data_IF_618093920919
#
_entry.id   IF_618093920919
#
_cell.length_a   1.000
_cell.length_b   1.000
_cell.length_c   1.000
_cell.angle_alpha   90.00
_cell.angle_beta   90.00
_cell.angle_gamma   90.00
#
_symmetry.space_group_name_H-M   'P 1'
#
loop_
_entity.id
_entity.type
_entity.pdbx_description
1 polymer ?
#
# COMPACT_ATOMS: atom_id res chain seq x y z
N UNK A 1 3.00 4.05 -5.95
CA UNK A 1 1.92 3.63 -4.94
C UNK A 1 1.77 5.23 -3.83
N UNK A 2 2.64 5.31 -3.20
CA UNK A 2 2.27 6.68 -1.95
C UNK A 2 1.84 7.86 -2.58
N UNK A 3 2.39 7.87 -3.63
CA UNK A 3 2.30 9.28 -4.65
C UNK A 3 1.03 9.24 -5.40
N UNK A 4 0.69 7.84 -6.19
CA UNK A 4 -0.59 7.74 -6.79
C UNK A 4 -1.51 7.79 -5.71
N UNK A 5 -1.68 7.25 -4.78
CA UNK A 5 -2.65 7.64 -3.58
C UNK A 5 -2.67 9.39 -3.25
N UNK A 6 -1.65 9.91 -2.77
CA UNK A 6 -1.72 11.06 -2.74
C UNK A 6 -2.36 12.35 -3.93
N UNK A 7 -2.30 11.30 -5.23
CA UNK A 7 -2.82 12.21 -6.51
C UNK A 7 -4.42 11.97 -6.61
N UNK A 8 -4.64 10.60 -5.67
CA UNK A 8 -6.12 10.41 -5.45
C UNK A 8 -6.70 11.24 -4.17
N UNK A 9 -5.79 11.62 -3.66
CA UNK A 9 -6.27 12.64 -2.32
C UNK A 9 -6.22 12.44 -1.00
N UNK A 10 -5.49 11.15 -0.87
CA UNK A 10 -4.90 10.35 0.60
C UNK A 10 -3.69 11.55 1.11
N UNK A 11 -4.04 11.99 2.31
CA UNK A 11 -3.20 12.55 3.11
C UNK A 11 -2.97 11.67 4.33
N UNK A 12 -3.18 10.38 4.16
CA UNK A 12 -2.35 9.51 4.93
C UNK A 12 -2.22 8.01 4.50
N UNK A 13 -1.53 7.26 4.89
CA UNK A 13 -1.27 5.97 4.24
C UNK A 13 -0.65 5.22 5.69
N UNK A 14 -1.31 3.78 5.98
CA UNK A 14 -1.62 3.20 6.91
C UNK A 14 -0.82 1.97 6.65
N UNK A 15 0.40 1.71 6.30
CA UNK A 15 1.36 0.22 5.84
C UNK A 15 1.03 -1.03 6.88
N UNK A 16 0.49 -2.11 6.86
CA UNK A 16 0.95 -3.88 7.13
C UNK A 16 1.73 -4.25 6.12
N UNK A 17 2.84 -5.03 7.52
CA UNK A 17 3.52 -6.22 6.45
C UNK A 17 4.34 -6.97 7.13
N UNK A 18 4.53 -8.23 7.28
CA UNK A 18 5.22 -9.15 7.86
C UNK A 18 6.47 -8.81 7.94
N UNK A 19 7.48 -9.60 8.26
CA UNK A 19 9.02 -9.40 8.27
C UNK A 19 10.06 -8.99 7.44
N UNK A 20 9.44 -10.07 6.03
CA UNK A 20 10.03 -10.27 4.73
C UNK A 20 10.20 -8.80 4.37
N UNK A 21 11.85 -8.28 3.75
CA UNK A 21 11.58 -6.81 2.98
C UNK A 21 11.11 -5.52 3.81
N UNK A 22 10.78 -5.92 5.55
CA UNK A 22 10.45 -5.01 6.37
C UNK A 22 11.49 -4.02 6.28
N UNK A 23 12.82 -4.55 6.79
CA UNK A 23 13.88 -3.27 6.64
C UNK A 23 13.94 -2.40 5.48
N UNK A 24 13.84 -3.18 4.26
CA UNK A 24 14.23 -2.46 3.27
C UNK A 24 13.22 -1.26 3.08
N UNK A 25 11.55 -1.72 3.16
CA UNK A 25 10.93 -0.39 3.19
C UNK A 25 10.70 0.33 4.52
N UNK A 26 11.32 0.05 5.47
CA UNK A 26 11.52 0.89 6.64
C UNK A 26 12.65 1.77 6.27
N UNK A 27 13.86 2.09 5.70
CA UNK A 27 14.44 2.55 4.86
C UNK A 27 14.12 3.43 3.98
N UNK A 28 13.80 2.60 2.83
CA UNK A 28 13.53 2.98 1.39
C UNK A 28 12.28 3.91 0.68
N UNK A 29 11.43 3.58 2.28
CA UNK A 29 10.19 4.33 1.82
C UNK A 29 9.97 4.85 2.80
N UNK A 30 10.04 4.48 3.96
CA UNK A 30 9.90 5.48 5.34
C UNK A 30 10.90 6.61 5.59
N UNK A 31 12.22 6.05 5.32
CA UNK A 31 13.64 7.24 5.67
C UNK A 31 13.61 6.73 6.62
N UNK A 32 13.67 5.80 6.87
CA UNK A 32 14.59 5.42 8.43
C UNK A 32 15.73 5.57 8.39
N UNK A 33 16.59 5.99 8.87
CA UNK A 33 18.78 5.69 8.38
C UNK A 33 18.54 4.39 9.23
N UNK A 34 19.39 3.86 8.36
CA UNK A 34 20.27 2.46 8.11
C UNK A 34 20.55 2.11 9.52
N UNK A 35 21.68 3.14 10.25
CA UNK A 35 22.37 3.36 11.55
C UNK A 35 21.27 3.12 12.65
N UNK A 36 20.18 3.65 12.15
CA UNK A 36 19.14 3.65 13.20
C UNK A 36 18.80 2.22 13.66
N UNK A 37 18.30 1.51 12.45
CA UNK A 37 17.87 0.46 12.28
C UNK A 37 19.36 -0.66 12.83
N UNK A 38 20.70 -0.26 12.48
CA UNK A 38 21.65 -1.22 13.05
C UNK A 38 21.75 -0.80 14.39
N UNK A 39 21.70 0.34 15.08
CA UNK A 39 21.51 0.11 16.66
C UNK A 39 20.20 -0.13 17.18
N UNK A 40 19.22 -0.30 16.63
CA UNK A 40 17.50 -0.95 17.05
C UNK A 40 18.08 -2.57 17.26
N UNK A 41 18.48 -3.35 15.86
CA UNK A 41 18.96 -4.59 15.99
C UNK A 41 20.32 -5.04 16.84
N UNK A 42 21.05 -4.24 17.11
CA UNK A 42 21.87 -4.22 18.18
C UNK A 42 21.55 -4.15 19.63
N UNK A 43 19.94 -3.47 20.15
CA UNK A 43 19.44 -4.01 21.02
C UNK A 43 20.15 -2.42 22.28
N UNK A 44 20.74 -1.43 21.72
CA UNK A 44 21.16 -0.02 21.59
C UNK A 44 20.35 0.87 22.09
N UNK A 45 19.27 0.73 21.32
CA UNK A 45 17.86 2.06 21.91
C UNK A 45 17.93 2.31 23.05
N UNK A 46 18.29 3.34 23.73
CA UNK A 46 17.77 3.53 25.07
C UNK A 46 16.12 4.17 25.47
N UNK A 47 15.72 3.97 24.08
CA UNK A 47 14.08 3.72 24.25
C UNK A 47 13.32 3.05 25.54
N UNK A 48 13.03 3.44 26.63
CA UNK A 48 12.00 2.32 27.40
C UNK A 48 10.71 2.11 26.90
N UNK A 49 10.47 1.73 25.49
CA UNK A 49 9.36 1.75 25.11
C UNK A 49 9.75 0.31 24.04
N UNK A 50 10.58 -0.04 23.95
CA UNK A 50 11.57 -0.89 23.03
C UNK A 50 11.50 -2.56 24.08
N UNK A 51 10.48 -2.77 24.38
CA UNK A 51 10.14 -3.81 25.16
C UNK A 51 9.57 -4.86 23.66
N UNK A 52 10.03 -5.18 23.04
CA UNK A 52 9.44 -6.47 21.83
C UNK A 52 11.09 -7.16 21.52
N UNK A 53 10.44 -8.85 21.63
CA UNK A 53 10.97 -9.72 21.70
C UNK A 53 11.63 -9.55 20.22
N UNK A 54 11.23 -9.08 19.18
CA UNK A 54 12.02 -8.86 17.63
C UNK A 54 11.75 -7.72 17.06
N UNK A 55 12.77 -7.16 17.05
CA UNK A 55 13.50 -5.29 16.86
C UNK A 55 12.62 -4.91 15.26
N UNK A 56 12.67 -5.97 14.07
CA UNK A 56 12.23 -5.70 13.07
C UNK A 56 10.88 -5.52 13.38
N UNK A 57 10.15 -6.33 14.45
CA UNK A 57 8.76 -6.00 14.06
C UNK A 57 8.15 -4.27 14.50
N UNK A 58 9.02 -3.29 15.06
CA UNK A 58 8.69 -2.35 15.57
C UNK A 58 8.13 -1.23 14.29
N UNK A 59 6.71 -0.87 14.48
CA UNK A 59 6.03 0.12 13.92
C UNK A 59 6.60 1.56 13.46
N UNK A 60 6.99 2.41 12.64
CA UNK A 60 7.04 3.73 12.07
C UNK A 60 6.37 4.51 11.95
N UNK A 61 6.62 5.97 11.95
CA UNK A 61 6.18 7.05 11.73
C UNK A 61 6.65 8.27 10.75
N UNK A 62 6.47 8.46 9.75
CA UNK A 62 7.00 9.85 8.80
C UNK A 62 5.74 10.53 8.18
N UNK A 63 6.24 12.06 7.78
CA UNK A 63 5.90 12.68 6.79
C UNK A 63 6.36 13.37 5.95
N UNK A 64 6.10 12.17 4.66
CA UNK A 64 6.65 12.79 3.55
C UNK A 64 5.82 13.50 2.53
N UNK A 65 6.78 14.84 1.90
CA UNK A 65 6.28 15.29 0.52
C UNK A 65 6.48 14.91 -0.62
N UNK A 66 5.43 14.53 -0.95
CA UNK A 66 5.26 13.97 -2.81
C UNK A 66 4.91 15.09 -3.36
N UNK A 67 5.56 14.59 -4.87
CA UNK A 67 5.23 15.28 -5.89
C UNK A 67 4.29 14.32 -6.62
N UNK A 68 2.63 15.37 -6.85
CA UNK A 68 2.10 14.89 -7.82
C UNK A 68 1.11 15.69 -8.76
N UNK A 69 1.25 14.57 -10.28
CA UNK A 69 0.75 14.89 -11.45
C UNK A 69 -0.55 15.34 -11.34
N UNK A 70 -0.76 16.59 -11.05
CA UNK A 70 -2.66 16.59 -11.67
C UNK A 70 -3.07 16.92 -12.80
N UNK A 71 -2.76 15.96 -13.40
CA UNK A 71 -3.92 15.82 -14.67
C UNK A 71 -3.34 16.88 -15.96
N UNK A 72 -3.29 16.36 -17.43
CA UNK A 72 -3.55 17.44 -18.42
C UNK A 72 -5.00 18.12 -18.49
N UNK A 73 -5.43 18.93 -17.78
CA UNK A 73 -5.96 19.93 -17.96
C UNK A 73 -6.19 20.41 -19.70
N UNK A 74 -6.93 19.93 -20.59
CA UNK A 74 -6.59 20.30 -21.89
C UNK A 74 -7.19 21.87 -22.28
N UNK A 75 -7.29 22.61 -21.20
CA UNK A 75 -7.96 24.19 -21.10
C UNK A 75 -6.86 24.78 -21.40
N UNK A 76 -6.58 25.06 -22.90
CA UNK A 76 -5.36 25.94 -23.20
C UNK A 76 -5.25 27.20 -22.54
N UNK A 77 -4.23 27.03 -21.41
CA UNK A 77 -3.03 28.62 -21.12
C UNK A 77 -1.70 28.45 -21.71
N UNK A 78 -1.53 29.59 -22.86
CA UNK A 78 -0.55 29.99 -23.20
C UNK A 78 0.56 30.93 -22.58
N UNK A 79 1.39 30.02 -21.95
CA UNK A 79 2.00 30.63 -20.71
C UNK A 79 3.47 30.37 -21.72
N UNK A 80 3.84 31.30 -22.13
CA UNK A 80 5.89 31.35 -23.11
C UNK A 80 6.89 31.30 -21.95
N UNK A 81 7.18 29.76 -22.31
CA UNK A 81 8.19 29.05 -21.92
C UNK A 81 8.48 27.76 -22.80
N UNK A 82 9.82 27.68 -22.97
CA UNK A 82 10.66 26.44 -23.38
C UNK A 82 10.20 25.28 -23.01
N UNK A 83 8.27 24.80 -23.56
CA UNK A 83 8.03 23.24 -23.20
C UNK A 83 8.28 22.74 -24.79
N UNK A 84 8.33 21.46 -24.84
CA UNK A 84 8.23 20.53 -26.02
C UNK A 84 6.90 20.46 -26.49
N UNK A 85 6.78 20.74 -27.81
CA UNK A 85 5.53 20.51 -28.23
C UNK A 85 5.62 18.81 -28.59
N UNK A 86 4.42 18.68 -28.72
CA UNK A 86 3.65 17.24 -29.22
C UNK A 86 3.89 17.27 -30.50
N UNK A 87 3.40 16.25 -31.35
CA UNK A 87 3.51 15.90 -32.54
C UNK A 87 2.21 16.95 -33.71
N UNK A 88 1.39 17.30 -32.50
CA UNK A 88 0.51 17.81 -33.29
C UNK A 88 0.28 19.65 -32.85
N UNK A 89 1.63 20.17 -32.22
CA UNK A 89 1.93 21.17 -31.70
C UNK A 89 1.28 21.89 -30.54
N UNK A 90 0.96 20.86 -29.97
CA UNK A 90 0.12 21.17 -28.53
C UNK A 90 1.32 21.49 -27.30
N UNK A 91 1.10 22.48 -26.86
CA UNK A 91 1.82 22.83 -26.07
C UNK A 91 1.08 21.61 -24.31
N UNK A 92 1.44 20.66 -24.09
CA UNK A 92 1.01 19.65 -22.47
C UNK A 92 1.48 20.62 -21.31
N UNK A 93 1.06 21.16 -20.37
CA UNK A 93 1.64 21.57 -19.12
C UNK A 93 1.51 20.43 -18.45
N UNK A 94 1.99 19.70 -17.68
CA UNK A 94 1.76 18.75 -16.45
C UNK A 94 2.07 20.32 -15.55
N UNK A 95 0.82 20.28 -15.08
CA UNK A 95 0.68 20.60 -13.44
C UNK A 95 1.40 20.09 -12.36
N UNK A 96 2.17 20.20 -11.45
CA UNK A 96 2.55 19.20 -10.58
C UNK A 96 2.31 19.96 -9.30
N UNK A 97 2.00 19.56 -8.03
CA UNK A 97 1.71 19.93 -6.99
C UNK A 97 2.53 19.16 -5.50
N UNK A 98 3.04 19.91 -4.59
CA UNK A 98 3.88 19.07 -3.59
C UNK A 98 2.48 18.82 -2.36
N UNK A 99 2.64 17.29 -1.98
CA UNK A 99 1.34 16.79 -1.12
C UNK A 99 2.25 16.44 0.05
N UNK A 100 1.64 16.72 1.15
CA UNK A 100 2.11 16.67 2.77
C UNK A 100 1.36 15.06 2.92
N UNK A 101 2.14 13.87 3.06
CA UNK A 101 1.53 12.76 3.26
C UNK A 101 1.80 11.98 4.86
N UNK A 102 1.34 11.69 5.42
CA UNK A 102 1.31 11.26 7.03
C UNK A 102 1.32 9.58 6.55
N UNK A 103 2.67 8.43 6.75
CA UNK A 103 2.82 7.28 6.59
C UNK A 103 2.91 6.66 8.00
N UNK A 104 2.22 5.83 8.12
CA UNK A 104 2.25 5.14 9.57
C UNK A 104 2.81 3.30 9.22
N UNK A 105 3.77 2.42 9.71
CA UNK A 105 3.91 1.34 9.27
C UNK A 105 3.22 0.57 10.59
N UNK A 106 2.32 -0.28 11.03
CA UNK A 106 2.14 -0.69 12.16
C UNK A 106 3.06 -1.76 12.43
N UNK A 107 3.26 -1.99 13.71
CA UNK A 107 3.85 -3.29 14.30
C UNK A 107 3.62 -4.29 13.98
N UNK A 108 4.27 -5.07 14.20
CA UNK A 108 3.36 -6.49 13.62
C UNK A 108 4.09 -7.72 14.66
N UNK A 109 3.23 -8.37 14.69
CA UNK A 109 3.95 -9.81 15.45
C UNK A 109 4.47 -10.91 14.38
N UNK A 110 5.10 -11.80 15.09
CA UNK A 110 5.41 -13.14 14.27
C UNK A 110 4.42 -14.17 13.56
N UNK A 111 3.24 -13.65 14.01
CA UNK A 111 2.05 -14.33 13.28
C UNK A 111 1.51 -13.20 11.66
N UNK A 112 2.04 -14.17 10.89
CA UNK A 112 1.76 -13.60 9.43
C UNK A 112 0.26 -13.17 9.06
N UNK A 113 -0.28 -12.59 8.64
CA UNK A 113 -1.22 -11.43 8.63
C UNK A 113 -2.75 -11.11 9.42
N UNK A 114 -1.95 -11.30 10.85
CA UNK A 114 -2.48 -10.90 11.66
C UNK A 114 -2.83 -9.07 11.73
N UNK A 115 -1.55 -8.71 11.34
CA UNK A 115 -1.56 -7.02 10.95
C UNK A 115 -2.11 -6.74 9.95
N UNK A 116 -3.06 -7.55 9.37
CA UNK A 116 -4.20 -7.03 8.49
C UNK A 116 -5.31 -5.78 9.05
N UNK A 117 -6.17 -6.89 10.23
CA UNK A 117 -7.46 -6.33 10.77
C UNK A 117 -6.41 -4.71 11.88
N UNK A 118 -5.60 -5.07 12.28
CA UNK A 118 -4.99 -3.70 12.68
C UNK A 118 -4.88 -2.69 11.69
N UNK A 119 -4.18 -2.84 10.59
CA UNK A 119 -4.18 -1.62 10.06
C UNK A 119 -5.33 -1.19 9.47
N UNK A 120 -6.54 -2.09 9.43
CA UNK A 120 -7.87 -1.87 9.30
C UNK A 120 -8.70 -1.20 10.29
N UNK A 121 -8.34 -1.30 11.46
CA UNK A 121 -8.28 -0.40 13.00
C UNK A 121 -8.03 0.45 12.70
N UNK A 122 -6.64 1.03 12.30
CA UNK A 122 -6.22 1.74 12.19
C UNK A 122 -6.54 2.69 10.95
N UNK A 123 -6.67 2.90 10.27
CA UNK A 123 -7.51 3.41 8.70
C UNK A 123 -9.24 3.73 9.36
N UNK A 124 -9.85 2.66 9.77
CA UNK A 124 -10.87 3.49 10.32
C UNK A 124 -10.60 4.76 11.54
N UNK A 125 -9.94 4.39 12.59
CA UNK A 125 -9.50 5.56 13.27
C UNK A 125 -9.21 6.89 12.90
N UNK A 126 -8.28 6.44 12.03
CA UNK A 126 -7.94 7.95 11.11
C UNK A 126 -9.20 9.03 10.47
N UNK A 127 -10.07 7.76 9.27
CA UNK A 127 -10.94 8.49 9.07
C UNK A 127 -12.19 9.02 10.07
N UNK A 128 -12.55 8.47 10.81
CA UNK A 128 -13.48 8.98 11.91
C UNK A 128 -12.67 10.55 12.60
N UNK A 129 -11.67 10.83 12.91
CA UNK A 129 -11.00 12.08 12.85
C UNK A 129 -11.25 13.16 11.69
N UNK A 130 -11.65 12.63 10.71
CA UNK A 130 -11.45 13.42 9.54
C UNK A 130 -13.00 13.50 9.57
N UNK A 131 -13.88 12.95 9.88
CA UNK A 131 -15.21 12.99 10.00
C UNK A 131 -15.92 12.44 10.81
N UNK A 132 -15.64 13.12 11.77
CA UNK A 132 -16.24 13.15 13.07
C UNK A 132 -17.94 12.51 13.24
N UNK A 133 -18.81 13.68 12.30
CA UNK A 133 -20.31 13.50 12.74
C UNK A 133 -20.76 11.65 12.00
N UNK A 134 -20.25 11.51 10.95
CA UNK A 134 -20.57 10.25 10.15
C UNK A 134 -19.83 8.82 10.63
N UNK A 135 -18.80 9.34 11.83
CA UNK A 135 -17.71 8.20 12.21
C UNK A 135 -16.56 7.53 11.06
N UNK A 136 -16.13 8.22 10.20
CA UNK A 136 -15.37 8.09 9.39
C UNK A 136 -15.94 7.27 7.71
N UNK A 137 -17.26 7.60 7.70
CA UNK A 137 -18.27 6.58 6.59
C UNK A 137 -18.01 7.46 5.32
N UNK A 138 -17.89 8.54 5.00
CA UNK A 138 -17.91 9.63 4.16
C UNK A 138 -16.74 9.00 3.26
N UNK A 139 -17.30 9.17 1.99
CA UNK A 139 -16.33 9.10 0.59
C UNK A 139 -15.25 9.82 0.92
N UNK A 140 -15.00 10.83 1.42
CA UNK A 140 -14.19 12.08 2.15
C UNK A 140 -13.50 11.78 2.85
N UNK A 141 -13.32 11.15 3.62
CA UNK A 141 -12.67 10.89 4.87
C UNK A 141 -12.23 9.08 4.19
N UNK A 142 -12.87 8.17 3.60
CA UNK A 142 -11.98 6.93 2.91
C UNK A 142 -11.22 7.28 1.84
N UNK A 143 -11.06 8.43 0.99
CA UNK A 143 -9.83 8.82 0.01
C UNK A 143 -8.87 9.37 0.73
N UNK A 144 -9.05 10.43 1.83
CA UNK A 144 -7.94 10.83 2.07
C UNK A 144 -7.23 9.76 3.27
N UNK A 145 -7.50 8.85 3.85
CA UNK A 145 -6.67 7.85 4.72
C UNK A 145 -7.07 6.68 3.65
N UNK A 146 -5.63 5.41 3.42
CA UNK A 146 -5.77 4.92 2.54
C UNK A 146 -4.85 3.27 3.75
N UNK A 147 -5.47 1.96 3.50
CA UNK A 147 -4.90 1.40 4.22
C UNK A 147 -3.73 0.60 3.15
N UNK A 148 -2.53 -0.02 2.77
CA UNK A 148 -2.10 -0.50 2.39
C UNK A 148 -0.96 -2.19 2.92
N UNK A 149 -1.36 -3.14 2.39
CA UNK A 149 -1.01 -4.12 2.93
C UNK A 149 0.21 -5.00 1.90
N UNK A 150 0.94 -5.75 2.50
CA UNK A 150 2.39 -6.08 2.02
C UNK A 150 2.43 -7.70 2.31
N UNK A 151 2.21 -8.55 1.38
CA UNK A 151 1.78 -10.20 1.86
C UNK A 151 2.97 -10.52 1.31
N UNK A 152 3.42 -11.71 1.55
CA UNK A 152 3.75 -13.20 0.90
C UNK A 152 2.71 -13.86 0.35
N UNK A 153 3.00 -14.53 -0.73
CA UNK A 153 1.79 -15.03 -1.46
C UNK A 153 1.66 -16.59 -0.68
N UNK A 154 2.22 -17.70 0.44
CA UNK A 154 2.16 -18.29 1.03
C UNK A 154 1.11 -17.82 1.89
N UNK A 155 1.24 -17.02 2.96
CA UNK A 155 0.45 -16.00 3.84
C UNK A 155 -0.61 -16.23 3.35
N UNK A 156 -0.57 -15.45 2.02
CA UNK A 156 -1.89 -14.50 1.56
C UNK A 156 -3.02 -15.48 1.54
N UNK A 157 -2.78 -16.41 0.51
CA UNK A 157 -4.02 -17.60 0.12
C UNK A 157 -4.01 -18.99 1.32
N UNK A 158 -2.97 -18.79 1.96
CA UNK A 158 -3.03 -20.06 3.25
C UNK A 158 -3.59 -19.84 4.56
N UNK A 159 -3.55 -18.42 4.48
CA UNK A 159 -3.77 -18.37 6.22
C UNK A 159 -5.56 -17.06 6.42
N UNK A 160 -6.65 -17.92 7.09
CA UNK A 160 -7.96 -17.51 6.74
C UNK A 160 -7.71 -15.44 7.30
N UNK A 161 -7.04 -15.19 8.01
CA UNK A 161 -7.02 -13.77 8.34
C UNK A 161 -7.51 -13.02 7.46
N UNK A 162 -7.12 -13.48 5.71
CA UNK A 162 -7.07 -12.37 4.44
C UNK A 162 -8.54 -12.65 4.53
N UNK A 163 -9.21 -13.90 4.18
CA UNK A 163 -10.35 -13.92 3.39
C UNK A 163 -11.39 -13.20 4.83
N UNK A 164 -11.42 -13.09 6.51
CA UNK A 164 -12.14 -12.56 7.23
C UNK A 164 -12.15 -11.04 6.97
N UNK A 165 -10.44 -10.04 7.02
CA UNK A 165 -10.96 -8.71 6.34
C UNK A 165 -11.42 -8.38 5.22
N UNK A 166 -11.24 -9.58 4.11
CA UNK A 166 -11.61 -9.07 2.90
C UNK A 166 -13.03 -9.72 2.82
N UNK A 167 -13.76 -10.13 3.75
CA UNK A 167 -15.25 -10.24 3.98
C UNK A 167 -15.86 -8.53 4.28
N UNK A 168 -14.76 -7.97 5.23
CA UNK A 168 -15.61 -6.86 6.13
C UNK A 168 -15.30 -5.41 4.86
N UNK A 169 -14.95 -6.00 3.89
CA UNK A 169 -14.82 -4.60 2.82
C UNK A 169 -16.06 -3.93 2.05
N UNK A 170 -17.06 -4.13 2.01
CA UNK A 170 -18.09 -3.32 1.91
C UNK A 170 -19.41 -3.88 2.87
N UNK A 171 -18.87 -4.26 4.14
CA UNK A 171 -19.73 -3.77 4.80
C UNK A 171 -20.07 -2.74 5.53
N UNK A 172 -21.03 -1.99 5.62
CA UNK A 172 -21.49 -0.41 5.97
C UNK A 172 -20.67 0.01 7.40
N UNK A 173 -20.45 -1.00 8.29
CA UNK A 173 -20.28 -0.52 9.87
C UNK A 173 -18.05 -0.79 10.15
N UNK A 174 -17.75 -1.68 8.87
CA UNK A 174 -16.87 -2.06 8.44
C UNK A 174 -15.92 -1.09 7.55
N UNK A 175 -16.04 -1.32 6.34
CA UNK A 175 -15.50 -0.89 5.38
C UNK A 175 -14.49 0.71 5.76
N UNK A 176 -13.59 0.53 5.14
CA UNK A 176 -12.93 1.69 5.07
C UNK A 176 -12.49 2.18 3.41
N UNK A 177 -13.30 1.87 2.69
CA UNK A 177 -13.16 2.49 1.38
C UNK A 177 -12.08 2.15 0.71
N UNK A 178 -11.85 0.12 0.49
CA UNK A 178 -10.83 0.03 0.44
C UNK A 178 -9.69 -0.28 0.38
N UNK A 179 -8.53 -1.52 0.65
CA UNK A 179 -7.62 -1.19 1.12
C UNK A 179 -6.49 -2.02 -0.15
N UNK A 180 -5.65 -1.53 -0.61
CA UNK A 180 -4.77 -1.88 -1.57
C UNK A 180 -3.98 -3.07 -1.25
N UNK A 181 -3.87 -4.20 -1.69
CA UNK A 181 -2.91 -5.28 -1.07
C UNK A 181 -1.90 -5.60 -1.90
N UNK A 182 -0.84 -5.53 -2.29
CA UNK A 182 0.26 -6.14 -2.68
C UNK A 182 0.94 -7.66 -2.34
N UNK A 183 0.69 -8.41 -3.60
CA UNK A 183 1.36 -9.49 -2.64
C UNK A 183 2.62 -9.80 -3.51
N UNK A 184 3.62 -9.86 -2.60
CA UNK A 184 4.93 -11.02 -3.54
C UNK A 184 5.17 -11.93 -3.36
N UNK A 185 5.14 -12.28 -4.72
CA UNK A 185 4.77 -13.86 -4.89
C UNK A 185 6.41 -14.14 -5.37
N UNK A 186 6.76 -14.67 -4.38
CA UNK A 186 8.00 -15.11 -4.72
C UNK A 186 8.43 -16.21 -4.69
N UNK A 187 7.42 -17.02 -4.36
CA UNK A 187 7.59 -18.71 -4.68
C UNK A 187 7.83 -19.56 -3.38
N UNK A 188 8.10 -18.52 -2.59
CA UNK A 188 8.50 -19.34 -0.59
C UNK A 188 7.67 -19.76 -0.01
N UNK A 189 7.30 -20.66 0.03
CA UNK A 189 6.58 -21.19 1.15
C UNK A 189 6.96 -22.24 2.31
N UNK A 190 7.76 -21.70 3.16
CA UNK A 190 9.38 -22.34 4.25
C UNK A 190 9.41 -23.41 3.36
N UNK A 191 9.38 -24.64 3.75
CA UNK A 191 10.01 -25.81 2.99
C UNK A 191 9.28 -26.37 1.77
N UNK A 192 8.07 -25.81 1.59
CA UNK A 192 7.09 -26.54 0.26
C UNK A 192 7.17 -25.55 -1.16
N UNK A 193 7.57 -26.41 -1.96
CA UNK A 193 8.07 -25.86 -3.32
C UNK A 193 6.95 -25.37 -3.78
N UNK A 194 6.75 -24.57 -4.77
CA UNK A 194 5.65 -23.57 -5.44
C UNK A 194 4.35 -25.00 -6.10
N UNK A 195 4.99 -25.65 -6.73
CA UNK A 195 3.98 -26.80 -7.22
C UNK A 195 2.99 -27.53 -6.19
N UNK A 196 3.00 -27.56 -4.78
CA UNK A 196 2.57 -28.16 -4.02
C UNK A 196 2.43 -27.33 -2.93
N UNK A 197 2.24 -25.56 -3.16
CA UNK A 197 1.77 -24.75 -2.14
C UNK A 197 0.16 -24.70 -1.95
N UNK A 198 -0.19 -24.84 -3.20
CA UNK A 198 -1.83 -24.25 -2.86
C UNK A 198 -2.29 -25.15 -4.75
N UNK A 199 -3.70 -25.17 -4.72
CA UNK A 199 -4.25 -26.05 -5.52
C UNK A 199 -4.58 -24.48 -6.91
N UNK A 200 -4.50 -23.78 -6.28
CA UNK A 200 -4.90 -22.51 -7.26
C UNK A 200 -3.40 -22.04 -8.03
N UNK A 201 -3.75 -21.50 -9.54
CA UNK A 201 -2.69 -21.25 -9.99
C UNK A 201 -1.76 -20.16 -9.05
N UNK A 202 -2.39 -18.90 -8.93
CA UNK A 202 -1.84 -17.94 -8.04
C UNK A 202 -2.71 -17.52 -6.93
N UNK A 203 -1.45 -17.14 -6.27
CA UNK A 203 -1.96 -16.53 -5.09
C UNK A 203 -2.99 -15.73 -4.62
N UNK A 204 -2.97 -15.00 -5.66
CA UNK A 204 -4.30 -13.95 -5.65
C UNK A 204 -5.76 -14.20 -5.64
N UNK A 205 -5.78 -15.63 -6.45
CA UNK A 205 -7.17 -16.45 -6.68
C UNK A 205 -7.63 -16.06 -5.35
N UNK A 206 -7.51 -15.79 -4.30
CA UNK A 206 -8.43 -16.13 -3.18
C UNK A 206 -9.24 -15.10 -2.67
N UNK A 207 -8.64 -13.41 -3.72
CA UNK A 207 -9.45 -12.69 -3.60
C UNK A 207 -10.17 -12.72 -4.49
N UNK A 208 -10.61 -13.32 -5.58
CA UNK A 208 -11.72 -13.34 -6.38
C UNK A 208 -13.26 -13.65 -6.05
N UNK A 209 -13.37 -14.35 -4.86
CA UNK A 209 -14.29 -14.55 -4.47
C UNK A 209 -14.76 -13.42 -3.78
N UNK A 210 -14.41 -12.41 -3.43
CA UNK A 210 -14.80 -11.01 -3.08
C UNK A 210 -14.81 -9.92 -3.85
N UNK A 211 -14.93 -10.42 -5.51
CA UNK A 211 -14.71 -9.47 -6.49
C UNK A 211 -13.99 -8.38 -6.48
N UNK A 212 -12.78 -8.53 -6.01
CA UNK A 212 -11.65 -7.17 -5.94
C UNK A 212 -11.21 -7.77 -7.36
N UNK A 213 -10.70 -6.44 -8.04
CA UNK A 213 -9.77 -7.04 -9.21
C UNK A 213 -8.46 -7.11 -8.76
N UNK A 214 -8.00 -8.09 -9.36
CA UNK A 214 -6.27 -8.21 -9.23
C UNK A 214 -5.67 -7.69 -10.70
N UNK A 215 -4.77 -7.06 -10.57
CA UNK A 215 -3.75 -7.16 -11.73
C UNK A 215 -2.52 -7.80 -10.85
N UNK A 216 -2.12 -8.84 -12.51
CA UNK A 216 -0.50 -9.51 -12.31
C UNK A 216 0.59 -9.12 -13.32
N UNK A 217 1.94 -8.63 -12.82
CA UNK A 217 2.28 -7.92 -12.66
C UNK A 217 3.85 -8.92 -13.25
N UNK A 218 4.94 -8.57 -13.73
CA UNK A 218 6.37 -9.23 -13.53
C UNK A 218 6.96 -8.13 -12.82
N UNK A 219 7.54 -8.89 -11.71
CA UNK A 219 8.39 -7.97 -10.45
C UNK A 219 9.74 -7.68 -10.92
N UNK A 220 10.12 -8.44 -12.38
CA UNK A 220 11.43 -7.77 -12.93
C UNK A 220 11.14 -7.05 -14.15
N UNK A 221 10.20 -6.06 -13.68
CA UNK A 221 9.82 -5.40 -14.97
C UNK A 221 9.11 -3.80 -13.76
N UNK A 222 10.03 -2.96 -13.33
CA UNK A 222 9.78 -2.08 -12.60
C UNK A 222 8.97 -0.68 -13.09
N UNK A 223 8.69 -0.65 -14.37
CA UNK A 223 7.86 -0.27 -15.12
C UNK A 223 6.64 -0.46 -15.08
N UNK A 224 6.48 -1.99 -15.41
CA UNK A 224 4.71 -2.43 -15.34
C UNK A 224 4.39 -2.60 -14.18
N UNK A 225 5.04 -2.37 -13.24
CA UNK A 225 4.82 -2.79 -11.50
C UNK A 225 4.71 -1.01 -11.29
N UNK A 226 5.07 -0.53 -11.66
CA UNK A 226 4.80 1.05 -11.14
C UNK A 226 3.24 1.59 -12.14
N UNK A 227 2.79 1.40 -13.17
CA UNK A 227 1.85 1.25 -14.09
C UNK A 227 0.78 0.45 -13.37
N UNK A 228 0.99 -0.61 -13.04
CA UNK A 228 -0.38 -1.33 -11.93
C UNK A 228 -0.41 -0.63 -10.91
N UNK A 229 0.27 -0.32 -10.19
CA UNK A 229 0.42 0.31 -8.78
C UNK A 229 -0.66 1.54 -8.89
N UNK A 230 -0.13 2.12 -9.81
CA UNK A 230 -0.93 3.76 -10.18
C UNK A 230 -2.17 3.14 -10.53
N UNK A 231 -2.97 2.44 -11.29
CA UNK A 231 -4.10 1.81 -11.67
C UNK A 231 -4.86 1.43 -10.51
N UNK A 232 -3.91 0.52 -9.63
CA UNK A 232 -4.63 0.01 -8.36
C UNK A 232 -5.10 1.19 -7.14
N UNK A 233 -4.33 1.89 -7.24
CA UNK A 233 -4.50 3.40 -6.38
C UNK A 233 -5.82 4.38 -6.92
N UNK A 234 -5.43 4.46 -8.65
CA UNK A 234 -6.71 5.20 -8.83
C UNK A 234 -8.23 4.05 -8.81
N UNK A 235 -8.32 2.84 -9.67
CA UNK A 235 -9.26 2.51 -9.17
C UNK A 235 -10.06 2.19 -7.27
N UNK A 236 -8.95 2.06 -6.64
CA UNK A 236 -9.48 2.44 -5.11
C UNK A 236 -9.72 3.91 -4.41
N UNK A 237 -9.26 4.81 -5.53
CA UNK A 237 -9.12 6.18 -5.11
C UNK A 237 -11.05 6.46 -5.67
N UNK A 238 -11.38 6.01 -6.94
CA UNK A 238 -12.64 6.05 -8.03
C UNK A 238 -13.79 5.40 -7.14
N UNK A 239 -13.65 4.21 -7.25
CA UNK A 239 -14.32 2.72 -6.71
C UNK A 239 -14.67 2.94 -5.09
N UNK A 240 -13.96 2.87 -4.13
CA UNK A 240 -13.55 2.66 -3.01
C UNK A 240 -13.73 1.39 -2.49
N UNK A 241 -13.01 0.40 -2.93
CA UNK A 241 -13.11 -0.73 -3.07
C UNK A 241 -11.98 -1.37 -3.12
N UNK A 242 -11.82 -2.79 -2.35
CA UNK A 242 -10.35 -3.12 -2.63
C UNK A 242 -9.67 -3.23 -3.10
N UNK A 243 -8.42 -3.36 -3.83
CA UNK A 243 -7.75 -3.79 -5.21
C UNK A 243 -6.19 -4.79 -4.94
N UNK A 244 -5.74 -5.66 -5.65
CA UNK A 244 -5.44 -6.72 -5.12
C UNK A 244 -4.33 -6.39 -6.34
N UNK A 245 -2.86 -6.54 -6.19
CA UNK A 245 -1.64 -6.16 -6.77
C UNK A 245 -0.85 -7.51 -6.73
N UNK A 246 -0.23 -8.07 -7.57
CA UNK A 246 0.08 -9.65 -7.38
C UNK A 246 1.68 -8.96 -8.75
N UNK A 247 2.46 -9.71 -8.15
CA UNK A 247 3.87 -9.47 -8.48
C UNK A 247 4.68 -10.55 -8.49
N UNK A 248 4.73 -11.20 -9.72
CA UNK A 248 5.62 -12.62 -9.95
C UNK A 248 6.97 -12.63 -10.04
N UNK A 249 8.17 -12.58 -9.21
CA UNK A 249 9.18 -12.71 -9.96
C UNK A 249 10.15 -14.23 -10.23
N UNK A 250 10.83 -14.01 -11.55
CA UNK A 250 11.34 -14.64 -12.20
C UNK A 250 11.13 -16.70 -12.21
N UNK A 251 10.02 -17.06 -13.11
CA UNK A 251 9.80 -18.42 -13.19
C UNK A 251 11.03 -19.21 -13.87
N UNK A 252 12.04 -19.01 -12.65
CA UNK A 252 13.31 -19.78 -12.57
C UNK A 252 12.76 -21.57 -13.01
#
# INVERSE_FOLDING_TARGET
MVESAAAGGAEAVVVGMAHRGRLNVLNNVFGKPLGLIATEMRGESRSSFNVGDVRYHLGTRTVTDVEVELGTDSSSYVLGGNAGLDDDGVKTVTLKEQRRVEMSMAPNPSHLEAVNSVVAGMVRSKQMRVDVPRGGRSRVSQRKVMGLLIHGDAAFCGLGVNAEVMQLQDLPDYTTGGTVHIVVNNQIGFTTVPRRARSSPHPSDVAKGYGAPIFHVNGDDPEAVVRACRLAADFRAEWGQVSLFSFSYGQL
#
